data_IF_367270237621
#
_entry.id   IF_367270237621
#
_cell.length_a   1.000
_cell.length_b   1.000
_cell.length_c   1.000
_cell.angle_alpha   90.00
_cell.angle_beta   90.00
_cell.angle_gamma   90.00
#
_symmetry.space_group_name_H-M   'P 1'
#
loop_
_entity.id
_entity.type
_entity.pdbx_description
1 polymer ?
2 non-polymer ?
3 non-polymer ?
4 water ?
#
# COMPACT_ATOMS: atom_id res chain seq x y z
N UNK A 2 17.13 11.72 3.58
CA UNK A 2 16.07 12.27 2.73
C UNK A 2 15.60 11.27 1.69
N UNK A 3 14.31 11.31 1.37
CA UNK A 3 13.72 10.44 0.37
C UNK A 3 12.59 11.20 -0.29
N UNK A 4 12.32 10.85 -1.56
CA UNK A 4 11.17 11.38 -2.27
C UNK A 4 10.55 10.23 -3.05
N UNK A 5 9.36 9.83 -2.67
CA UNK A 5 8.65 8.74 -3.30
C UNK A 5 7.99 9.09 -4.63
N UNK A 6 8.02 10.35 -5.03
CA UNK A 6 7.32 10.76 -6.25
C UNK A 6 7.78 9.93 -7.44
N UNK A 7 6.83 9.44 -8.19
CA UNK A 7 7.15 8.68 -9.39
C UNK A 7 6.06 7.69 -9.74
N UNK A 8 6.34 6.94 -10.80
CA UNK A 8 5.49 5.87 -11.28
C UNK A 8 6.29 4.57 -11.16
N UNK A 9 5.62 3.54 -10.65
CA UNK A 9 6.28 2.35 -10.16
C UNK A 9 5.50 1.13 -10.61
N UNK A 10 6.22 0.13 -11.14
CA UNK A 10 5.59 -1.09 -11.63
C UNK A 10 5.98 -2.26 -10.74
N UNK A 11 5.03 -3.17 -10.48
CA UNK A 11 5.29 -4.30 -9.60
C UNK A 11 6.27 -5.28 -10.19
N UNK A 12 7.28 -5.62 -9.41
CA UNK A 12 8.25 -6.64 -9.78
C UNK A 12 7.98 -7.95 -9.09
N UNK A 13 7.74 -7.95 -7.78
CA UNK A 13 7.49 -9.16 -7.02
C UNK A 13 6.41 -8.85 -5.97
N UNK A 14 5.69 -9.90 -5.56
CA UNK A 14 4.56 -9.79 -4.62
C UNK A 14 4.51 -11.10 -3.86
N UNK A 15 5.06 -11.11 -2.69
CA UNK A 15 5.27 -12.32 -1.93
C UNK A 15 4.25 -12.43 -0.79
N UNK A 16 3.58 -13.58 -0.71
CA UNK A 16 2.71 -13.97 0.39
C UNK A 16 1.45 -13.12 0.47
N UNK A 17 1.00 -12.58 -0.67
CA UNK A 17 -0.19 -11.74 -0.66
C UNK A 17 -1.46 -12.50 -0.32
N UNK A 18 -1.59 -13.74 -0.79
CA UNK A 18 -2.79 -14.55 -0.48
C UNK A 18 -3.01 -14.66 1.01
N UNK A 19 -1.98 -14.98 1.76
CA UNK A 19 -2.13 -15.15 3.21
C UNK A 19 -2.43 -13.82 3.89
N UNK A 20 -1.88 -12.71 3.38
CA UNK A 20 -2.23 -11.41 3.90
C UNK A 20 -3.71 -11.14 3.72
N UNK A 21 -4.22 -11.37 2.52
CA UNK A 21 -5.65 -11.12 2.30
C UNK A 21 -6.50 -12.09 3.11
N UNK A 22 -6.06 -13.34 3.24
CA UNK A 22 -6.80 -14.29 4.07
C UNK A 22 -6.90 -13.82 5.52
N UNK A 23 -5.84 -13.23 6.05
CA UNK A 23 -5.86 -12.72 7.40
C UNK A 23 -6.77 -11.51 7.54
N UNK A 24 -7.05 -10.80 6.47
CA UNK A 24 -8.06 -9.76 6.45
C UNK A 24 -9.47 -10.29 6.19
N UNK A 25 -9.64 -11.60 6.11
CA UNK A 25 -10.94 -12.25 5.85
C UNK A 25 -11.50 -11.91 4.49
N UNK A 26 -10.63 -11.55 3.54
CA UNK A 26 -11.13 -11.27 2.19
C UNK A 26 -11.64 -12.57 1.58
N UNK A 27 -12.82 -12.54 0.96
CA UNK A 27 -13.22 -13.90 0.68
C UNK A 27 -12.44 -14.45 -0.51
N UNK A 28 -12.53 -15.77 -0.62
CA UNK A 28 -11.62 -16.52 -1.47
C UNK A 28 -11.83 -16.16 -2.92
N UNK A 29 -13.07 -15.86 -3.31
CA UNK A 29 -13.34 -15.45 -4.68
C UNK A 29 -12.62 -14.16 -5.01
N UNK A 30 -12.47 -13.26 -4.04
CA UNK A 30 -11.87 -12.03 -4.40
C UNK A 30 -10.34 -12.22 -4.34
N UNK A 31 -9.86 -13.06 -3.42
CA UNK A 31 -8.42 -13.34 -3.35
C UNK A 31 -7.93 -13.94 -4.66
N UNK A 32 -8.72 -14.83 -5.24
CA UNK A 32 -8.46 -15.36 -6.57
C UNK A 32 -8.20 -14.26 -7.61
N UNK A 33 -9.07 -13.26 -7.70
CA UNK A 33 -8.87 -12.14 -8.61
C UNK A 33 -7.63 -11.35 -8.21
N UNK A 34 -7.51 -11.06 -6.91
CA UNK A 34 -6.53 -10.07 -6.50
C UNK A 34 -5.11 -10.60 -6.55
N UNK A 35 -4.85 -11.88 -6.28
CA UNK A 35 -3.44 -12.28 -6.34
C UNK A 35 -2.92 -12.35 -7.78
N UNK A 36 -3.80 -12.24 -8.78
CA UNK A 36 -3.28 -12.20 -10.13
C UNK A 36 -2.83 -10.79 -10.52
N UNK A 37 -3.26 -9.78 -9.80
CA UNK A 37 -3.01 -8.40 -10.15
C UNK A 37 -1.55 -8.02 -9.95
N UNK A 38 -1.03 -7.19 -10.83
CA UNK A 38 0.31 -6.62 -10.68
C UNK A 38 0.16 -5.11 -10.76
N UNK A 39 -0.34 -4.49 -9.69
CA UNK A 39 -0.71 -3.08 -9.75
C UNK A 39 0.49 -2.18 -9.92
N UNK A 40 0.22 -1.02 -10.52
CA UNK A 40 1.16 0.09 -10.54
C UNK A 40 0.91 1.00 -9.35
N UNK A 41 1.91 1.82 -9.02
CA UNK A 41 1.72 2.90 -8.05
C UNK A 41 2.13 4.21 -8.68
N UNK A 42 1.30 5.21 -8.55
CA UNK A 42 1.63 6.57 -8.91
C UNK A 42 1.62 7.39 -7.64
N UNK A 43 2.76 7.92 -7.28
CA UNK A 43 2.93 8.63 -6.03
C UNK A 43 3.36 10.06 -6.28
N UNK A 44 2.75 10.99 -5.54
CA UNK A 44 3.25 12.36 -5.46
C UNK A 44 3.48 12.69 -3.99
N UNK A 45 4.69 13.03 -3.66
CA UNK A 45 5.05 13.52 -2.34
C UNK A 45 5.20 15.04 -2.44
N UNK A 46 4.37 15.78 -1.72
CA UNK A 46 4.26 17.25 -1.88
C UNK A 46 4.41 17.83 -0.47
N UNK A 47 5.63 18.13 -0.09
CA UNK A 47 5.87 18.42 1.32
C UNK A 47 5.61 17.14 2.12
N UNK A 48 4.79 17.22 3.13
CA UNK A 48 4.33 16.04 3.87
C UNK A 48 2.95 15.59 3.44
N UNK A 49 2.42 16.13 2.34
CA UNK A 49 1.17 15.65 1.78
C UNK A 49 1.48 14.53 0.77
N UNK A 50 1.11 13.30 1.06
CA UNK A 50 1.44 12.15 0.23
C UNK A 50 0.17 11.65 -0.44
N UNK A 51 0.20 11.45 -1.80
CA UNK A 51 -0.85 10.79 -2.55
C UNK A 51 -0.24 9.51 -3.12
N UNK A 52 -0.85 8.37 -2.83
CA UNK A 52 -0.41 7.08 -3.36
C UNK A 52 -1.59 6.48 -4.08
N UNK A 53 -1.52 6.38 -5.39
CA UNK A 53 -2.59 5.79 -6.18
C UNK A 53 -2.14 4.40 -6.62
N UNK A 54 -2.81 3.34 -6.11
CA UNK A 54 -2.49 1.96 -6.44
C UNK A 54 -3.50 1.52 -7.47
N UNK A 55 -3.02 1.22 -8.65
CA UNK A 55 -3.86 1.13 -9.85
C UNK A 55 -3.82 -0.28 -10.37
N UNK A 56 -4.98 -0.93 -10.56
CA UNK A 56 -5.04 -2.29 -11.10
C UNK A 56 -6.23 -2.42 -12.03
N UNK A 57 -6.28 -3.54 -12.73
CA UNK A 57 -7.40 -3.82 -13.63
C UNK A 57 -8.68 -4.20 -12.88
N UNK A 58 -8.61 -4.47 -11.58
CA UNK A 58 -9.76 -4.91 -10.80
C UNK A 58 -10.34 -3.74 -10.03
N UNK A 59 -9.58 -3.22 -9.06
CA UNK A 59 -9.96 -2.08 -8.26
C UNK A 59 -8.73 -1.20 -8.05
N UNK A 60 -8.93 0.09 -7.95
CA UNK A 60 -7.87 0.98 -7.50
C UNK A 60 -8.04 1.24 -6.02
N UNK A 61 -6.97 1.69 -5.38
CA UNK A 61 -7.06 2.13 -4.00
C UNK A 61 -6.24 3.40 -3.90
N UNK A 62 -6.86 4.50 -3.52
CA UNK A 62 -6.22 5.79 -3.47
C UNK A 62 -6.02 6.19 -2.01
N UNK A 63 -4.80 6.54 -1.67
CA UNK A 63 -4.50 7.13 -0.37
C UNK A 63 -4.08 8.57 -0.59
N UNK A 64 -4.53 9.45 0.30
CA UNK A 64 -4.24 10.89 0.20
C UNK A 64 -4.27 11.40 1.62
N UNK A 65 -3.13 11.72 2.16
CA UNK A 65 -2.99 11.95 3.59
C UNK A 65 -1.84 12.89 3.86
N UNK A 66 -1.76 13.37 5.10
CA UNK A 66 -0.63 14.13 5.59
C UNK A 66 0.22 13.26 6.49
N UNK A 67 1.50 13.16 6.23
CA UNK A 67 2.39 12.37 7.08
C UNK A 67 2.35 12.97 8.47
N UNK A 68 2.27 12.13 9.49
CA UNK A 68 2.24 12.57 10.86
C UNK A 68 0.87 12.89 11.38
N UNK A 69 -0.18 12.84 10.58
CA UNK A 69 -1.50 13.20 11.03
C UNK A 69 -2.39 11.99 10.89
N UNK A 70 -3.10 11.63 11.96
CA UNK A 70 -4.04 10.51 11.95
C UNK A 70 -5.27 10.85 11.13
N UNK A 71 -5.82 9.85 10.45
CA UNK A 71 -6.98 10.02 9.61
C UNK A 71 -7.83 8.76 9.63
N UNK A 72 -9.08 8.90 9.19
CA UNK A 72 -10.01 7.79 9.05
C UNK A 72 -9.78 7.20 7.68
N UNK A 73 -9.30 5.96 7.66
CA UNK A 73 -8.99 5.29 6.41
C UNK A 73 -10.15 4.35 6.04
N UNK A 74 -10.72 4.57 4.87
CA UNK A 74 -11.86 3.81 4.37
C UNK A 74 -11.38 2.67 3.49
N UNK A 75 -11.36 1.46 4.05
CA UNK A 75 -10.92 0.26 3.36
C UNK A 75 -12.10 -0.58 2.86
N UNK A 76 -13.26 0.04 2.60
CA UNK A 76 -14.43 -0.69 2.12
C UNK A 76 -14.10 -1.59 0.94
N UNK A 77 -13.42 -1.05 -0.08
CA UNK A 77 -13.14 -1.85 -1.26
C UNK A 77 -12.07 -2.93 -1.12
N UNK A 78 -11.42 -3.01 0.05
CA UNK A 78 -10.32 -3.92 0.31
C UNK A 78 -10.86 -5.06 1.18
N UNK A 79 -11.11 -4.80 2.47
CA UNK A 79 -11.55 -5.82 3.42
C UNK A 79 -12.81 -5.39 4.16
N UNK A 80 -13.50 -4.33 3.69
CA UNK A 80 -14.78 -3.95 4.27
C UNK A 80 -14.62 -3.44 5.70
N UNK A 81 -13.54 -2.68 5.94
CA UNK A 81 -13.25 -2.14 7.26
C UNK A 81 -12.87 -0.67 7.17
N UNK A 82 -12.78 -0.06 8.35
CA UNK A 82 -12.28 1.30 8.54
C UNK A 82 -11.27 1.28 9.66
N UNK A 83 -10.20 2.06 9.50
CA UNK A 83 -9.15 2.15 10.49
C UNK A 83 -8.89 3.62 10.83
N UNK A 84 -8.32 3.83 12.00
CA UNK A 84 -7.73 5.13 12.34
C UNK A 84 -6.25 4.95 12.04
N UNK A 85 -5.78 5.61 11.00
CA UNK A 85 -4.47 5.33 10.44
C UNK A 85 -3.54 6.52 10.60
N UNK A 86 -2.31 6.26 10.96
CA UNK A 86 -1.26 7.27 10.95
C UNK A 86 -0.09 6.75 10.17
N UNK A 87 0.35 7.54 9.18
CA UNK A 87 1.59 7.26 8.46
C UNK A 87 2.61 8.26 8.95
N UNK A 88 3.72 7.80 9.44
CA UNK A 88 4.72 8.65 10.06
C UNK A 88 6.07 8.41 9.41
N UNK A 89 6.95 9.42 9.38
CA UNK A 89 8.31 9.17 8.98
C UNK A 89 9.04 8.30 10.01
N UNK A 90 9.87 7.40 9.57
CA UNK A 90 10.80 6.63 10.40
C UNK A 90 12.10 6.72 9.62
N UNK A 91 12.87 7.76 9.88
CA UNK A 91 13.94 8.12 8.98
C UNK A 91 13.39 8.28 7.55
N UNK A 92 14.00 7.57 6.61
CA UNK A 92 13.58 7.65 5.21
C UNK A 92 12.51 6.63 4.89
N UNK A 93 11.90 6.02 5.88
CA UNK A 93 10.80 5.08 5.68
C UNK A 93 9.50 5.72 6.09
N UNK A 94 8.40 5.27 5.49
CA UNK A 94 7.08 5.60 5.92
C UNK A 94 6.54 4.42 6.70
N UNK A 95 6.12 4.68 7.94
CA UNK A 95 5.60 3.64 8.82
C UNK A 95 4.14 3.88 9.06
N UNK A 96 3.28 2.97 8.67
CA UNK A 96 1.85 3.14 8.76
C UNK A 96 1.31 2.19 9.82
N UNK A 97 0.50 2.74 10.75
CA UNK A 97 -0.24 1.96 11.72
C UNK A 97 -1.69 2.17 11.44
N UNK A 98 -2.41 1.06 11.21
CA UNK A 98 -3.82 1.08 10.91
C UNK A 98 -4.57 0.54 12.13
N UNK A 99 -5.04 1.41 13.02
CA UNK A 99 -5.72 0.98 14.24
C UNK A 99 -7.16 0.63 13.91
N UNK A 100 -7.60 -0.56 14.36
CA UNK A 100 -8.93 -1.04 14.08
C UNK A 100 -9.18 -2.43 14.64
N UNK A 101 -10.06 -3.18 13.98
CA UNK A 101 -10.41 -4.50 14.49
C UNK A 101 -9.24 -5.47 14.51
N UNK A 102 -8.39 -5.46 13.47
CA UNK A 102 -7.29 -6.40 13.40
C UNK A 102 -6.07 -5.92 14.16
N UNK A 103 -5.45 -6.83 14.90
CA UNK A 103 -4.23 -6.49 15.60
C UNK A 103 -3.04 -6.44 14.64
N UNK A 104 -2.11 -5.55 14.93
CA UNK A 104 -0.84 -5.52 14.22
C UNK A 104 -0.92 -5.17 12.75
N UNK A 105 -1.92 -4.37 12.38
CA UNK A 105 -2.17 -4.04 10.99
C UNK A 105 -1.41 -2.77 10.63
N UNK A 106 -0.65 -2.81 9.53
CA UNK A 106 0.05 -1.62 9.08
C UNK A 106 0.96 -2.00 7.92
N UNK A 107 1.88 -1.09 7.63
CA UNK A 107 2.80 -1.32 6.55
C UNK A 107 3.98 -0.39 6.69
N UNK A 108 5.04 -0.69 5.96
CA UNK A 108 6.23 0.14 5.90
C UNK A 108 6.66 0.24 4.45
N UNK A 109 6.95 1.46 4.02
CA UNK A 109 7.35 1.72 2.64
C UNK A 109 8.70 2.42 2.62
N UNK A 110 9.57 2.06 1.72
CA UNK A 110 10.90 2.67 1.65
C UNK A 110 11.43 2.49 0.24
N UNK A 111 12.57 3.13 -0.04
CA UNK A 111 13.21 3.03 -1.34
C UNK A 111 14.61 2.49 -1.18
N UNK A 112 15.01 1.60 -2.06
CA UNK A 112 16.38 1.15 -2.20
C UNK A 112 16.75 1.31 -3.66
N UNK A 113 17.60 2.31 -3.96
CA UNK A 113 17.95 2.60 -5.35
C UNK A 113 16.70 2.96 -6.15
N UNK A 114 16.43 2.19 -7.20
CA UNK A 114 15.25 2.38 -8.04
C UNK A 114 14.10 1.45 -7.69
N UNK A 115 14.12 0.84 -6.52
CA UNK A 115 13.09 -0.04 -6.02
C UNK A 115 12.27 0.62 -4.94
N UNK A 116 10.97 0.49 -5.03
CA UNK A 116 10.04 0.85 -3.96
C UNK A 116 9.67 -0.43 -3.25
N UNK A 117 9.93 -0.46 -1.94
CA UNK A 117 9.68 -1.63 -1.11
C UNK A 117 8.48 -1.36 -0.23
N UNK A 118 7.56 -2.31 -0.15
CA UNK A 118 6.35 -2.18 0.63
C UNK A 118 6.13 -3.47 1.38
N UNK A 119 6.18 -3.45 2.71
CA UNK A 119 5.87 -4.58 3.55
C UNK A 119 4.53 -4.31 4.21
N UNK A 120 3.58 -5.21 4.00
CA UNK A 120 2.26 -5.12 4.58
C UNK A 120 2.13 -6.19 5.66
N UNK A 121 1.46 -5.82 6.76
CA UNK A 121 1.36 -6.73 7.91
C UNK A 121 -0.05 -6.71 8.49
N UNK A 122 -0.51 -7.87 8.98
CA UNK A 122 -1.70 -7.92 9.82
C UNK A 122 -1.68 -9.23 10.58
N UNK A 123 -1.93 -9.17 11.89
CA UNK A 123 -2.03 -10.39 12.70
C UNK A 123 -0.82 -11.27 12.53
N UNK A 124 0.37 -10.67 12.44
CA UNK A 124 1.58 -11.44 12.32
C UNK A 124 1.88 -11.98 10.94
N UNK A 125 1.00 -11.80 9.97
CA UNK A 125 1.19 -12.24 8.58
C UNK A 125 1.84 -11.11 7.81
N UNK A 126 2.81 -11.43 6.99
CA UNK A 126 3.62 -10.43 6.28
C UNK A 126 3.59 -10.71 4.79
N UNK A 127 3.31 -9.67 4.02
CA UNK A 127 3.41 -9.66 2.56
C UNK A 127 4.45 -8.64 2.15
N UNK A 128 5.32 -8.98 1.20
CA UNK A 128 6.34 -8.06 0.73
C UNK A 128 6.20 -7.84 -0.77
N UNK A 129 6.14 -6.58 -1.16
CA UNK A 129 6.07 -6.20 -2.57
C UNK A 129 7.27 -5.32 -2.88
N UNK A 130 7.78 -5.45 -4.10
CA UNK A 130 8.81 -4.57 -4.61
C UNK A 130 8.39 -4.09 -5.98
N UNK A 131 8.54 -2.81 -6.22
CA UNK A 131 8.22 -2.14 -7.47
C UNK A 131 9.48 -1.52 -8.02
N UNK A 132 9.54 -1.35 -9.35
CA UNK A 132 10.64 -0.68 -10.02
C UNK A 132 10.15 0.66 -10.60
N UNK A 133 10.97 1.67 -10.43
CA UNK A 133 10.62 2.99 -10.97
C UNK A 133 10.67 2.98 -12.47
N UNK A 134 9.63 3.49 -13.09
CA UNK A 134 9.52 3.48 -14.54
C UNK A 134 9.23 4.88 -15.07
N UNK A 135 9.40 5.03 -16.40
CA UNK A 135 9.34 6.34 -17.03
C UNK A 135 8.32 6.48 -18.12
N UNK A 136 7.76 5.39 -18.63
CA UNK A 136 6.75 5.51 -19.66
C UNK A 136 5.44 5.82 -19.01
N UNK A 137 4.85 6.94 -19.46
CA UNK A 137 3.64 7.54 -18.89
C UNK A 137 2.44 6.64 -19.16
N UNK A 138 1.62 6.42 -18.10
CA UNK A 138 0.39 5.67 -18.22
C UNK A 138 -0.72 6.67 -17.98
N UNK A 139 -1.49 6.89 -19.00
CA UNK A 139 -2.71 7.67 -18.83
C UNK A 139 -3.76 6.85 -18.09
N UNK A 140 -4.43 7.49 -17.14
CA UNK A 140 -5.58 6.90 -16.47
C UNK A 140 -6.72 7.91 -16.41
X LIG B 1 -9.36 -5.41 -3.62
X LIG B 1 -8.32 -4.56 -3.98
X LIG B 1 -7.00 -4.88 -3.69
X LIG B 1 -6.80 -6.04 -2.98
X LIG B 1 -7.85 -6.90 -2.63
X LIG B 1 -9.16 -6.60 -2.94
X LIG B 1 -10.28 -7.51 -2.56
X LIG B 1 -5.78 -4.01 -3.98
X LIG B 1 -5.12 -4.29 -5.34
X LIG B 1 -4.48 -2.97 -5.82
X LIG B 1 -5.10 -1.83 -4.99
X LIG B 1 -6.19 -2.51 -4.18
X LIG B 1 -4.79 -4.10 -2.81
X LIG B 1 -3.99 -3.85 -0.76
X LIG B 1 -3.73 -3.46 0.67
X LIG B 1 -2.29 -1.68 -0.36
X LIG B 1 -1.64 -0.38 -0.05
X LIG B 1 -4.51 -1.22 0.42
X LIG B 1 -1.79 0.79 -0.76
X LIG B 1 -0.34 1.44 0.95
X LIG B 1 -1.01 1.84 -0.19
X LIG B 1 -3.53 -4.62 -2.80
X LIG B 1 -5.05 -3.61 -1.52
X LIG B 1 -3.32 -2.04 0.71
X LIG B 1 -3.06 -4.45 -1.54
X LIG B 1 -0.59 -0.18 1.34
X LIG B 1 -10.39 -5.14 -3.89
X LIG B 1 -8.56 -3.63 -4.49
X LIG B 1 -5.80 -6.34 -2.68
X LIG B 1 -7.64 -7.84 -2.10
X LIG B 1 -11.21 -7.38 -3.16
X LIG B 1 -10.64 -7.41 -1.51
X LIG B 1 -10.07 -8.58 -2.65
X LIG B 1 -5.83 -4.65 -6.11
X LIG B 1 -4.34 -5.08 -5.29
X LIG B 1 -4.62 -2.79 -6.91
X LIG B 1 -3.37 -2.97 -5.75
X LIG B 1 -4.33 -1.31 -4.36
X LIG B 1 -5.46 -0.99 -5.63
X LIG B 1 -6.34 -1.98 -3.23
X LIG B 1 -7.16 -2.41 -4.69
X LIG B 1 -2.96 -4.15 1.14
X LIG B 1 -4.62 -3.68 1.32
X LIG B 1 -2.79 -1.68 -1.36
X LIG B 1 -1.55 -2.52 -0.44
X LIG B 1 -5.40 -1.56 0.96
X LIG B 1 -4.78 -1.22 -0.65
X LIG B 1 -4.37 -0.15 0.69
X LIG B 1 -2.40 0.95 -1.65
X LIG B 1 0.30 2.00 1.61
X LIG B 1 -0.92 2.86 -0.56
X LIG C 1 11.67 -7.28 7.12
X LIG C 1 10.53 -7.57 7.91
X LIG C 1 12.73 -6.46 7.83
X LIG C 1 13.70 -5.87 6.82
X LIG C 1 13.03 -5.00 5.92
X LIG C 1 13.55 -7.47 8.67
X LIG C 1 12.73 -8.12 9.63
X LIG C 1 12.06 -5.47 8.71
X LIG C 1 11.07 -4.56 8.06
X LIG C 1 9.96 -4.14 9.02
X LIG C 1 9.24 -5.21 9.55
X LIG C 1 12.94 -4.76 9.64
X LIG C 1 13.06 -5.45 11.03
X LIG C 1 11.81 -5.87 11.51
X LIG C 1 12.11 -8.21 6.78
X LIG C 1 11.34 -6.71 6.24
X LIG C 1 10.19 -8.41 7.67
X LIG C 1 14.15 -6.67 6.25
X LIG C 1 14.47 -5.31 7.34
X LIG C 1 13.61 -4.81 5.19
X LIG C 1 13.97 -8.22 8.01
X LIG C 1 14.34 -6.95 9.17
X LIG C 1 12.42 -8.93 9.28
X LIG C 1 10.63 -5.08 7.21
X LIG C 1 11.59 -3.67 7.71
X LIG C 1 10.40 -3.59 9.84
X LIG C 1 9.26 -3.50 8.49
X LIG C 1 8.37 -4.94 9.76
X LIG C 1 12.56 -3.75 9.79
X LIG C 1 13.94 -4.70 9.21
X LIG C 1 13.50 -4.76 11.73
X LIG C 1 13.70 -6.32 10.93
X LIG C 1 11.86 -5.99 12.46
#
# INVERSE_FOLDING_TARGET
MPVDFTGYWKMLVNENFEEYLRALDVNVALRKIANLLKPDKEIVQDGDHMIIRTLSTFRNYIMDFQVGKEFEEDLTGIDDRKCMTTVSWDGDKLQCVQKGEKEGRGWTQWIEGDELHLEMRVEGVVCKQVFKKVQHHHHHH
Z5H C01 C02 C03 C04 C05 C06 C07 C08 C09 C10 C11 C12 C13 C14 C15 C16 C17 C18 C19 C20 C21 N01 N02 N03 O01 S01 H17 H18 H19 H16 H03 H02 H01 H05 H04 H06 H07 H08 H09 H10 H11 H12 H13 H15 H14 H20 H21 H22 H25 H23 H24
BTB C1 O1 C2 C3 O3 C4 O4 N C5 C6 O6 C7 C8 O8 H11 H12 HO1 H31 H32 HO3 H41 H42 HO4 H51 H52 H61 H62 HO6 H71 H72 H81 H82 HO8
#
